data_IF_884081477499
#
_entry.id   IF_884081477499
#
_cell.length_a   1.000
_cell.length_b   1.000
_cell.length_c   1.000
_cell.angle_alpha   90.00
_cell.angle_beta   90.00
_cell.angle_gamma   90.00
#
_symmetry.space_group_name_H-M   'P 1'
#
loop_
_entity.id
_entity.type
_entity.pdbx_description
1 polymer ?
#
# COMPACT_ATOMS: atom_id res chain seq x y z
N UNK A 1 -1.91 -15.17 8.02
CA UNK A 1 -1.36 -14.21 6.88
C UNK A 1 -2.57 -13.59 5.76
N UNK A 2 -2.88 -12.36 6.07
CA UNK A 2 -4.25 -11.58 5.34
C UNK A 2 -3.47 -10.78 4.39
N UNK A 3 -4.66 -11.60 3.26
CA UNK A 3 -4.72 -11.48 1.91
C UNK A 3 -4.26 -9.52 1.89
N UNK A 4 -5.36 -8.51 2.21
CA UNK A 4 -4.42 -7.40 2.53
C UNK A 4 -3.08 -6.82 2.84
N UNK A 5 -2.53 -7.43 3.34
CA UNK A 5 -0.96 -7.19 3.71
C UNK A 5 -0.38 -7.45 2.76
N UNK A 6 -0.76 -8.82 1.98
CA UNK A 6 -0.07 -9.05 0.65
C UNK A 6 -0.31 -8.25 -0.61
N UNK A 7 -1.56 -7.58 -0.63
CA UNK A 7 -1.63 -6.95 -1.87
C UNK A 7 -0.73 -5.62 -1.20
N UNK A 8 -1.02 -4.94 0.08
CA UNK A 8 -0.57 -3.58 0.39
C UNK A 8 0.81 -3.74 -0.36
N UNK A 9 2.09 -4.81 0.05
CA UNK A 9 3.24 -4.87 -0.44
C UNK A 9 3.29 -5.10 -1.70
N UNK A 10 2.50 -6.06 -2.65
CA UNK A 10 2.70 -5.96 -3.59
C UNK A 10 2.84 -4.46 -4.43
N UNK A 11 1.53 -3.76 -4.20
CA UNK A 11 2.01 -2.19 -4.86
C UNK A 11 3.10 -1.33 -4.16
N UNK A 12 3.21 -1.23 -3.21
CA UNK A 12 4.60 -0.85 -2.82
C UNK A 12 5.80 -1.08 -3.98
N UNK A 13 6.15 -2.59 -3.87
CA UNK A 13 7.15 -3.13 -4.80
C UNK A 13 6.41 -2.67 -6.53
N UNK A 14 5.54 -2.99 -7.06
CA UNK A 14 5.45 -2.34 -8.36
C UNK A 14 5.33 -1.24 -8.27
N UNK A 15 4.82 -0.01 -7.55
CA UNK A 15 5.41 1.38 -7.63
C UNK A 15 6.81 1.82 -7.59
N UNK A 16 7.66 0.85 -6.81
CA UNK A 16 8.95 1.25 -6.78
C UNK A 16 9.56 0.72 -7.79
N UNK A 17 9.28 -0.35 -8.29
CA UNK A 17 9.68 -0.47 -10.08
C UNK A 17 9.28 0.57 -10.65
N UNK A 18 8.15 0.46 -10.73
CA UNK A 18 7.69 1.94 -12.05
C UNK A 18 8.58 3.52 -11.58
N UNK A 19 8.92 3.76 -10.56
CA UNK A 19 9.59 4.94 -10.05
C UNK A 19 10.77 4.83 -10.64
N UNK A 20 11.56 3.80 -10.34
CA UNK A 20 12.65 3.19 -10.75
C UNK A 20 13.02 3.34 -12.62
N UNK A 21 11.78 2.78 -13.01
CA UNK A 21 12.12 2.47 -14.65
C UNK A 21 11.95 3.95 -14.84
N UNK A 22 11.05 4.54 -14.19
CA UNK A 22 10.63 5.80 -15.06
C UNK A 22 12.31 7.28 -15.32
N UNK A 23 12.35 7.00 -13.74
CA UNK A 23 13.79 7.55 -13.06
C UNK A 23 14.72 6.96 -14.83
N UNK A 24 15.26 5.36 -14.83
CA UNK A 24 16.28 5.31 -15.46
C UNK A 24 16.11 5.56 -17.38
N UNK A 25 14.71 5.59 -17.63
CA UNK A 25 14.39 5.86 -19.12
C UNK A 25 14.07 7.30 -19.41
N UNK A 26 13.78 8.00 -18.07
CA UNK A 26 13.30 9.23 -18.54
C UNK A 26 11.92 9.87 -18.81
N UNK A 27 10.94 8.96 -18.29
CA UNK A 27 9.81 8.92 -18.35
C UNK A 27 8.93 9.20 -17.64
N UNK A 28 8.80 10.28 -17.12
CA UNK A 28 7.91 11.04 -15.90
C UNK A 28 6.52 10.63 -15.48
N UNK A 29 6.00 10.08 -16.68
CA UNK A 29 4.79 9.27 -16.85
C UNK A 29 4.39 8.33 -15.79
N UNK A 30 5.67 7.11 -16.18
CA UNK A 30 5.98 6.37 -15.23
C UNK A 30 6.44 6.50 -14.19
N UNK A 31 7.13 7.64 -13.77
CA UNK A 31 7.78 7.56 -12.78
C UNK A 31 6.74 8.17 -11.51
N UNK A 32 5.85 9.09 -11.91
CA UNK A 32 4.84 9.68 -11.25
C UNK A 32 3.54 8.69 -10.98
N UNK A 33 3.27 7.76 -12.07
CA UNK A 33 2.28 6.60 -11.37
C UNK A 33 3.01 5.75 -10.59
N UNK A 34 4.67 5.34 -10.24
CA UNK A 34 5.18 4.78 -9.12
C UNK A 34 5.03 5.65 -7.91
N UNK A 35 5.23 6.90 -7.72
CA UNK A 35 5.04 7.83 -7.03
C UNK A 35 3.84 7.73 -6.28
N UNK A 36 2.53 7.78 -6.91
CA UNK A 36 1.17 7.89 -6.75
C UNK A 36 0.91 6.28 -6.59
N UNK A 37 1.34 4.99 -6.91
CA UNK A 37 0.77 3.80 -6.79
C UNK A 37 1.24 3.21 -5.24
N UNK A 38 2.83 4.04 -5.27
CA UNK A 38 3.08 3.67 -3.42
C UNK A 38 2.82 4.28 -2.62
N UNK A 39 2.22 5.43 -2.72
CA UNK A 39 1.47 6.73 -1.62
C UNK A 39 0.23 5.72 -1.24
N UNK A 40 -0.54 5.34 -2.43
CA UNK A 40 -2.16 4.75 -2.43
C UNK A 40 -1.76 3.73 -1.47
N UNK A 41 -1.09 2.53 -1.61
CA UNK A 41 -0.56 1.40 -0.94
C UNK A 41 -0.25 1.78 0.49
N UNK A 42 0.62 2.81 1.18
CA UNK A 42 0.70 3.11 2.12
C UNK A 42 -0.44 4.04 2.75
N UNK A 43 -1.52 4.08 2.34
CA UNK A 43 -2.79 4.67 2.96
C UNK A 43 -3.75 3.70 2.96
N UNK A 44 -4.02 2.63 2.03
CA UNK A 44 -4.69 1.35 2.23
C UNK A 44 -4.50 0.63 3.45
N UNK A 45 -3.10 0.85 3.70
CA UNK A 45 -2.32 0.04 5.00
C UNK A 45 -2.62 0.66 6.09
N UNK A 46 -2.81 1.97 6.12
CA UNK A 46 -3.26 2.68 7.11
C UNK A 46 -4.37 2.91 7.88
N UNK A 47 -4.91 2.65 6.73
CA UNK A 47 -6.78 2.54 6.77
C UNK A 47 -7.03 0.77 7.44
N UNK A 48 -6.35 0.10 6.77
CA UNK A 48 -6.36 -1.28 7.05
C UNK A 48 -5.58 -1.41 8.73
N UNK A 49 -4.78 -0.85 8.97
CA UNK A 49 -4.32 -1.09 10.56
C UNK A 49 -5.69 -0.37 11.26
N UNK A 50 -6.04 0.71 10.75
CA UNK A 50 -6.68 1.15 12.00
C UNK A 50 -8.15 0.74 12.08
N UNK A 51 -8.62 0.18 11.15
CA UNK A 51 -9.89 -1.08 10.88
C UNK A 51 -9.72 -2.10 11.48
N UNK A 52 -8.67 -2.70 11.69
CA UNK A 52 -8.00 -3.78 12.04
C UNK A 52 -8.57 -3.66 13.52
N UNK A 53 -7.50 -2.35 14.20
CA UNK A 53 -7.53 -1.68 15.57
C UNK A 53 -8.64 -1.34 16.31
N UNK A 54 -9.49 -1.43 15.31
CA UNK A 54 -11.03 -0.98 16.00
C UNK A 54 -11.81 -2.21 16.23
N UNK A 55 -11.80 -2.97 15.25
CA UNK A 55 -12.13 -4.31 14.62
C UNK A 55 -11.98 -5.32 16.26
N UNK A 56 -10.61 -5.13 16.56
CA UNK A 56 -10.19 -5.80 17.82
C UNK A 56 -10.31 -5.15 18.75
N UNK A 57 -10.82 -4.25 19.29
CA UNK A 57 -11.21 -3.49 20.29
C UNK A 57 -12.78 -3.86 20.63
N UNK A 58 -13.40 -4.50 19.74
CA UNK A 58 -14.92 -4.54 19.41
C UNK A 58 -15.14 -6.22 20.03
N UNK A 59 -14.27 -6.78 19.31
CA UNK A 59 -14.21 -8.39 19.41
C UNK A 59 -14.19 -8.66 20.90
N UNK A 60 -12.81 -7.46 21.71
CA UNK A 60 -12.38 -8.33 23.16
C UNK A 60 -13.10 -7.78 23.76
N UNK A 61 -14.96 -7.18 23.79
CA UNK A 61 -15.91 -7.26 24.78
C UNK A 61 -16.79 -8.16 24.44
N UNK A 62 -16.54 -8.92 23.39
CA UNK A 62 -17.95 -10.38 23.12
C UNK A 62 -17.16 -11.67 23.55
N UNK A 63 -16.22 -11.85 24.32
CA UNK A 63 -15.65 -12.82 25.63
C UNK A 63 -15.82 -12.49 26.30
#
# INVERSE_FOLDING_TARGET
MDRNRIEGRRKQIRGSVKEALGKVTGDRATEAEGVAEQKAGRMQEQAGEAADALRSRTSRERD
#
